data_IF_145297567798
#
_entry.id   IF_145297567798
#
_cell.length_a   1.000
_cell.length_b   1.000
_cell.length_c   1.000
_cell.angle_alpha   90.00
_cell.angle_beta   90.00
_cell.angle_gamma   90.00
#
_symmetry.space_group_name_H-M   'P 1'
#
loop_
_entity.id
_entity.type
_entity.pdbx_description
1 polymer ?
#
# COMPACT_ATOMS: atom_id res chain seq x y z
N UNK A 1 3.55 4.14 36.47
CA UNK A 1 1.99 3.22 35.52
C UNK A 1 1.32 3.94 34.31
N UNK A 2 1.24 3.01 33.02
CA UNK A 2 0.62 3.72 31.78
C UNK A 2 -0.95 3.65 32.35
N UNK A 3 -1.40 5.06 32.24
CA UNK A 3 -3.46 4.64 32.44
C UNK A 3 -4.00 4.30 31.32
N UNK A 4 -4.43 3.41 32.07
CA UNK A 4 -5.48 2.62 31.16
C UNK A 4 -6.48 3.54 30.75
N UNK A 5 -6.41 3.68 29.48
CA UNK A 5 -7.38 4.13 28.54
C UNK A 5 -8.33 3.48 28.03
N UNK A 6 -9.83 3.46 28.49
CA UNK A 6 -10.95 3.16 27.95
C UNK A 6 -11.03 2.91 26.43
N UNK A 7 -11.33 1.91 25.61
CA UNK A 7 -11.56 2.24 24.38
C UNK A 7 -12.99 3.25 24.14
N UNK A 8 -13.12 3.88 23.28
CA UNK A 8 -14.37 4.36 22.63
C UNK A 8 -14.27 4.50 21.92
N UNK A 9 -16.00 4.76 21.07
CA UNK A 9 -16.24 4.77 19.50
C UNK A 9 -15.26 5.74 18.66
N UNK A 10 -15.33 7.22 19.84
CA UNK A 10 -14.34 7.71 18.92
C UNK A 10 -12.50 7.79 18.88
N UNK A 11 -12.03 6.56 19.94
CA UNK A 11 -10.85 6.31 19.62
C UNK A 11 -10.93 5.00 18.85
N UNK A 12 -11.99 4.05 18.60
CA UNK A 12 -11.83 3.45 16.84
C UNK A 12 -11.38 3.77 15.71
N UNK A 13 -12.31 5.08 15.51
CA UNK A 13 -12.53 5.45 14.47
C UNK A 13 -10.42 6.48 14.13
N UNK A 14 -10.34 6.64 15.14
CA UNK A 14 -8.75 7.32 15.10
C UNK A 14 -7.37 6.36 15.10
N UNK A 15 -8.07 4.85 15.00
CA UNK A 15 -6.93 3.65 14.68
C UNK A 15 -6.62 3.82 13.75
N UNK A 16 -5.41 3.32 13.04
CA UNK A 16 -4.47 3.27 11.73
C UNK A 16 -4.95 1.61 11.86
N UNK A 17 -5.21 1.13 10.54
CA UNK A 17 -5.31 -0.35 10.15
C UNK A 17 -3.98 -0.80 9.39
N UNK A 18 -3.00 -1.64 9.56
CA UNK A 18 -2.23 -2.63 8.91
C UNK A 18 -2.86 -2.94 8.36
N UNK A 19 -2.77 -3.56 6.57
CA UNK A 19 -3.20 -4.48 5.56
C UNK A 19 -1.99 -5.88 6.18
N UNK A 20 -1.59 -6.81 5.39
CA UNK A 20 -1.20 -7.77 5.12
C UNK A 20 0.29 -7.60 4.88
N UNK A 21 1.29 -7.75 5.40
CA UNK A 21 3.23 -7.28 5.22
C UNK A 21 3.22 -8.22 4.19
N UNK A 22 4.16 -7.49 3.21
CA UNK A 22 4.78 -8.34 2.16
C UNK A 22 6.52 -8.33 2.96
N UNK A 23 7.07 -8.98 2.81
CA UNK A 23 8.58 -9.03 3.20
C UNK A 23 9.69 -8.92 1.62
N UNK A 24 10.66 -8.03 1.66
CA UNK A 24 11.70 -7.84 1.06
C UNK A 24 12.14 -9.13 0.87
N UNK A 25 12.92 -9.82 -0.55
CA UNK A 25 13.15 -11.24 -1.09
C UNK A 25 14.88 -11.52 0.33
N UNK A 26 15.30 -10.28 0.57
CA UNK A 26 16.43 -10.53 1.85
C UNK A 26 16.37 -10.32 2.85
N UNK A 27 14.59 -10.21 3.21
CA UNK A 27 14.26 -9.93 4.96
C UNK A 27 14.67 -8.62 5.45
N UNK A 28 14.86 -7.91 4.73
CA UNK A 28 15.69 -6.56 5.18
C UNK A 28 14.14 -5.87 5.63
N UNK A 29 13.48 -5.52 4.76
CA UNK A 29 12.33 -4.42 5.07
C UNK A 29 10.95 -5.30 4.71
N UNK A 30 9.67 -4.58 5.06
CA UNK A 30 8.93 -5.22 5.20
C UNK A 30 7.88 -3.85 4.12
N UNK A 31 7.05 -4.22 3.13
CA UNK A 31 5.58 -3.48 2.64
C UNK A 31 4.35 -3.19 3.82
N UNK A 32 3.72 -2.60 3.72
CA UNK A 32 2.08 -3.00 3.96
C UNK A 32 1.64 -1.87 3.69
N UNK A 33 -0.13 -1.84 3.48
CA UNK A 33 -0.73 -0.84 3.99
C UNK A 33 -1.59 -0.31 5.06
N UNK A 34 -1.23 1.08 5.54
CA UNK A 34 -1.73 1.56 6.49
C UNK A 34 -3.21 2.60 5.95
N UNK A 35 -3.90 2.24 6.78
CA UNK A 35 -5.75 2.22 6.31
C UNK A 35 -5.82 3.68 7.65
N UNK A 36 -6.61 4.44 6.99
CA UNK A 36 -7.13 5.65 8.44
C UNK A 36 -8.63 6.17 7.79
N UNK A 37 -9.30 6.41 8.54
CA UNK A 37 -10.58 6.78 8.19
C UNK A 37 -10.98 8.42 9.10
N UNK A 38 -11.24 9.34 8.33
CA UNK A 38 -12.44 10.34 8.82
C UNK A 38 -13.12 10.69 8.77
N UNK A 39 -13.78 10.75 9.89
CA UNK A 39 -15.23 10.76 10.17
C UNK A 39 -15.97 12.56 9.18
N UNK A 40 -14.45 13.85 9.63
CA UNK A 40 -15.60 14.59 8.86
C UNK A 40 -15.92 14.68 7.38
N UNK A 41 -14.72 13.97 6.69
CA UNK A 41 -14.94 13.90 5.42
C UNK A 41 -15.93 12.26 5.12
N UNK A 42 -15.91 11.74 5.91
CA UNK A 42 -16.60 10.32 5.79
C UNK A 42 -15.89 9.31 4.63
N UNK A 43 -14.87 9.41 5.05
CA UNK A 43 -13.75 8.92 3.63
C UNK A 43 -12.69 7.74 4.53
N UNK A 44 -12.11 7.18 3.65
CA UNK A 44 -11.26 6.20 4.08
C UNK A 44 -10.10 6.13 3.36
N UNK A 45 -8.87 6.47 4.00
CA UNK A 45 -7.49 6.74 2.93
C UNK A 45 -6.59 5.45 3.31
N UNK A 46 -5.69 5.03 2.35
CA UNK A 46 -4.86 4.12 2.65
C UNK A 46 -3.53 4.66 1.88
N UNK A 47 -2.48 4.26 2.09
CA UNK A 47 -0.87 4.60 2.03
C UNK A 47 -0.24 3.32 1.98
N UNK A 48 0.75 2.79 1.17
CA UNK A 48 1.93 2.02 1.77
C UNK A 48 3.07 2.64 2.41
N UNK A 49 3.52 1.82 3.92
CA UNK A 49 4.69 2.10 4.24
C UNK A 49 6.02 0.66 4.38
N UNK A 50 7.00 1.28 4.61
CA UNK A 50 7.97 0.33 4.51
C UNK A 50 8.65 0.24 6.28
N UNK A 51 8.95 -0.90 5.97
CA UNK A 51 9.27 -1.23 7.82
C UNK A 51 10.63 -1.82 7.65
N UNK A 52 11.26 -1.95 8.54
CA UNK A 52 12.48 -2.35 8.84
C UNK A 52 12.41 -3.22 9.47
N UNK A 53 12.75 -4.82 9.03
CA UNK A 53 12.65 -5.82 10.34
C UNK A 53 13.97 -5.81 10.93
N UNK A 54 14.83 -4.81 11.24
CA UNK A 54 15.81 -4.91 12.09
C UNK A 54 15.23 -3.52 13.11
N UNK A 55 14.48 -3.19 13.13
CA UNK A 55 13.50 -2.23 14.09
C UNK A 55 13.68 -0.69 13.28
N UNK A 56 13.39 -0.14 13.91
CA UNK A 56 13.76 1.39 13.98
C UNK A 56 12.44 2.20 13.39
N UNK A 57 12.15 3.76 12.60
CA UNK A 57 10.82 3.75 12.62
C UNK A 57 10.55 3.80 10.93
N UNK A 58 9.14 3.35 10.89
CA UNK A 58 8.20 3.36 9.73
C UNK A 58 8.26 4.53 8.59
N UNK A 59 8.58 4.35 7.54
CA UNK A 59 8.40 5.79 6.71
C UNK A 59 7.59 5.36 5.47
N UNK A 60 6.88 6.52 4.95
CA UNK A 60 5.36 6.18 4.02
C UNK A 60 6.43 6.01 2.67
N UNK A 61 5.94 5.47 1.64
CA UNK A 61 6.54 4.63 0.95
C UNK A 61 5.51 5.57 -0.69
N UNK A 62 4.24 5.39 -0.58
CA UNK A 62 2.90 6.43 -0.89
C UNK A 62 2.69 7.39 -0.16
N UNK A 63 2.37 8.77 -1.24
CA UNK A 63 1.70 9.91 -0.65
C UNK A 63 0.53 10.56 -1.11
N UNK A 64 0.05 10.20 -2.43
CA UNK A 64 -0.90 10.54 -2.92
C UNK A 64 -1.85 9.19 -3.53
N UNK A 65 -2.10 8.61 -2.82
CA UNK A 65 -2.91 7.78 -3.17
C UNK A 65 -4.16 7.40 -2.12
N UNK A 66 -5.57 7.50 -2.69
CA UNK A 66 -6.69 7.22 -1.63
C UNK A 66 -6.69 5.84 -1.41
N UNK A 67 -6.50 4.99 -1.87
CA UNK A 67 -6.89 3.23 -1.98
C UNK A 67 -5.65 2.75 -2.25
N UNK A 68 -4.32 2.19 -1.76
CA UNK A 68 -3.10 2.12 -2.02
C UNK A 68 -3.20 0.98 -1.35
N UNK A 69 -3.45 -0.50 -1.98
CA UNK A 69 -3.62 -1.47 -0.84
C UNK A 69 -2.97 -3.03 -1.64
N UNK A 70 -2.56 -4.08 -1.36
CA UNK A 70 -1.96 -5.43 -1.58
C UNK A 70 -0.60 -5.22 -1.90
N UNK A 71 0.39 -4.08 -1.37
CA UNK A 71 1.29 -4.47 -1.91
C UNK A 71 2.51 -5.72 -1.54
N UNK A 72 2.92 -6.45 -2.67
CA UNK A 72 3.72 -7.24 -2.95
C UNK A 72 5.17 -7.05 -3.35
N UNK A 73 6.24 -7.15 -2.38
CA UNK A 73 7.62 -7.23 -3.35
C UNK A 73 7.60 -7.72 -4.28
N UNK A 74 8.01 -7.51 -5.66
CA UNK A 74 9.03 -8.88 -6.63
C UNK A 74 10.21 -9.27 -6.21
N UNK A 75 10.61 -10.97 -6.80
CA UNK A 75 11.24 -11.84 -6.72
C UNK A 75 12.36 -11.32 -6.40
N UNK A 76 13.17 -9.88 -7.11
CA UNK A 76 14.57 -9.71 -7.59
C UNK A 76 14.73 -8.57 -6.45
N UNK A 77 13.36 -7.66 -5.59
CA UNK A 77 13.44 -6.75 -4.46
C UNK A 77 13.57 -5.58 -5.00
N UNK A 78 13.50 -5.16 -6.26
CA UNK A 78 13.76 -3.91 -7.17
C UNK A 78 12.33 -3.21 -7.06
N UNK A 79 11.37 -4.31 -6.78
CA UNK A 79 10.09 -3.54 -7.37
C UNK A 79 9.02 -3.49 -6.57
N UNK A 80 7.95 -3.02 -6.12
CA UNK A 80 6.59 -3.50 -5.58
C UNK A 80 5.77 -2.94 -6.15
N UNK A 81 4.96 -3.79 -6.33
CA UNK A 81 3.75 -3.74 -6.69
C UNK A 81 2.71 -3.65 -5.80
N UNK A 82 1.76 -3.35 -6.61
CA UNK A 82 0.45 -3.08 -5.83
C UNK A 82 -1.27 -2.39 -6.50
N UNK A 83 -2.17 -2.31 -5.84
CA UNK A 83 -3.11 -1.67 -6.28
C UNK A 83 -3.71 -0.72 -6.11
N UNK A 84 -4.11 0.08 -6.61
CA UNK A 84 -4.90 1.35 -6.19
C UNK A 84 -6.02 2.41 -7.48
N UNK A 85 -6.62 3.11 -6.80
CA UNK A 85 -7.45 4.31 -7.61
C UNK A 85 -6.84 5.46 -7.65
N UNK A 86 -5.73 6.15 -8.44
CA UNK A 86 -5.04 7.22 -8.78
C UNK A 86 -5.81 7.96 -9.89
N UNK A 87 -5.78 9.45 -9.53
CA UNK A 87 -5.97 10.30 -10.91
C UNK A 87 -4.36 10.21 -11.90
N UNK A 88 -4.51 9.94 -13.35
CA UNK A 88 -3.73 9.93 -14.33
C UNK A 88 -4.15 11.16 -15.34
N UNK A 89 -3.25 11.96 -15.61
CA UNK A 89 -3.24 12.85 -16.78
C UNK A 89 -4.43 13.63 -16.56
N UNK A 90 -5.21 13.73 -15.10
CA UNK A 90 -6.02 14.74 -14.50
C UNK A 90 -7.65 13.59 -15.14
N UNK A 91 -7.55 12.21 -15.38
CA UNK A 91 -8.48 11.23 -15.09
C UNK A 91 -8.44 10.64 -13.68
N UNK A 92 -9.67 10.39 -12.95
CA UNK A 92 -9.62 9.18 -11.94
C UNK A 92 -9.68 7.68 -12.34
N UNK A 93 -9.00 6.60 -11.83
CA UNK A 93 -9.19 5.46 -11.87
C UNK A 93 -10.87 5.14 -11.80
N UNK A 94 -11.80 4.61 -12.83
CA UNK A 94 -12.73 4.06 -12.39
C UNK A 94 -12.51 2.88 -11.24
N UNK A 95 -12.07 2.12 -12.02
CA UNK A 95 -11.62 0.85 -11.33
C UNK A 95 -10.06 0.30 -10.53
N UNK A 96 -10.08 -0.32 -9.76
CA UNK A 96 -8.45 -0.01 -9.15
C UNK A 96 -7.30 -0.96 -10.41
N UNK A 97 -6.51 -0.31 -10.49
CA UNK A 97 -5.19 -1.08 -11.38
C UNK A 97 -4.10 -0.90 -10.58
N UNK A 98 -2.89 -2.09 -11.35
CA UNK A 98 -1.68 -2.19 -10.89
C UNK A 98 -1.00 -0.96 -11.15
N UNK A 99 -0.39 -1.13 -9.89
CA UNK A 99 0.86 -0.22 -10.24
C UNK A 99 2.18 -0.35 -9.46
N UNK A 100 3.53 -0.23 -9.78
CA UNK A 100 4.45 -0.37 -9.43
C UNK A 100 5.92 0.83 -8.89
N UNK A 101 6.32 0.42 -7.94
CA UNK A 101 6.98 1.87 -7.73
C UNK A 101 8.37 1.18 -6.74
N UNK A 102 9.49 1.95 -7.17
CA UNK A 102 10.44 1.64 -6.38
C UNK A 102 10.49 1.41 -5.12
N UNK A 103 11.96 0.84 -4.13
CA UNK A 103 11.42 0.73 -2.75
C UNK A 103 12.02 2.29 -2.18
N UNK A 104 12.64 2.64 -2.81
CA UNK A 104 14.03 3.88 -2.11
C UNK A 104 12.72 4.98 -2.85
N UNK A 105 11.55 5.00 -3.56
CA UNK A 105 10.73 6.00 -3.44
C UNK A 105 10.76 6.19 -5.07
N UNK A 106 9.81 7.46 -4.83
CA UNK A 106 9.60 8.18 -6.57
C UNK A 106 7.95 7.86 -6.97
N UNK A 107 7.95 8.47 -7.93
CA UNK A 107 6.52 8.24 -8.42
C UNK A 107 5.87 6.71 -9.20
N UNK A 108 4.81 6.24 -8.61
CA UNK A 108 4.45 5.15 -8.62
C UNK A 108 3.72 5.02 -10.29
N UNK A 109 4.09 4.39 -10.86
CA UNK A 109 3.70 4.14 -12.08
C UNK A 109 2.89 2.96 -12.28
N UNK A 110 1.24 2.67 -13.37
CA UNK A 110 0.92 2.30 -14.06
C UNK A 110 1.11 1.02 -15.01
N UNK A 111 0.91 -0.06 -14.69
CA UNK A 111 0.93 -1.16 -15.47
C UNK A 111 0.72 -1.47 -16.76
N UNK A 112 -0.73 -0.99 -16.44
CA UNK A 112 -1.70 -1.21 -17.87
C UNK A 112 -2.97 -0.33 -17.79
N UNK A 113 -4.23 -0.53 -18.53
CA UNK A 113 -5.05 0.03 -18.76
C UNK A 113 -6.06 -1.31 -18.48
N UNK A 114 -6.22 -1.79 -17.55
CA UNK A 114 -7.41 -2.69 -17.37
C UNK A 114 -8.86 -2.21 -17.23
N UNK A 115 -9.87 -2.92 -18.44
CA UNK A 115 -11.04 -2.01 -18.03
C UNK A 115 -11.87 -2.91 -16.67
N UNK A 116 -11.93 -3.95 -16.40
CA UNK A 116 -12.84 -4.99 -15.12
C UNK A 116 -11.94 -4.34 -13.98
N UNK A 117 -10.72 -3.94 -13.55
CA UNK A 117 -10.11 -3.61 -12.75
C UNK A 117 -8.96 -5.05 -12.18
N UNK A 118 -8.26 -4.33 -11.56
CA UNK A 118 -7.51 -5.65 -10.77
C UNK A 118 -7.95 -6.14 -9.24
N UNK A 119 -8.29 -7.55 -8.82
CA UNK A 119 -8.87 -7.39 -8.05
C UNK A 119 -7.72 -8.25 -6.63
N UNK A 120 -6.73 -9.05 -7.68
CA UNK A 120 -5.58 -9.64 -7.28
C UNK A 120 -4.83 -9.57 -8.41
N UNK A 121 -3.19 -9.88 -7.60
CA UNK A 121 -1.36 -10.50 -8.61
C UNK A 121 -0.94 -11.24 -7.93
N UNK A 122 0.10 -11.78 -8.66
CA UNK A 122 1.01 -12.52 -7.84
C UNK A 122 1.90 -12.38 -9.01
N UNK A 123 3.22 -11.68 -8.46
CA UNK A 123 4.59 -11.76 -9.60
C UNK A 123 5.42 -13.18 -9.45
N UNK A 124 5.20 -13.63 -10.91
CA UNK A 124 6.27 -14.66 -11.60
C UNK A 124 7.51 -14.38 -10.61
N UNK A 125 8.11 -16.18 -10.67
CA UNK A 125 9.22 -15.93 -10.41
C UNK A 125 10.33 -15.22 -11.05
N UNK A 126 10.42 -14.74 -12.29
CA UNK A 126 10.99 -14.46 -13.00
C UNK A 126 11.63 -12.82 -12.42
N UNK A 127 10.38 -12.76 -12.23
CA UNK A 127 10.40 -10.70 -11.26
C UNK A 127 10.51 -9.79 -13.05
N UNK A 128 9.73 -10.45 -13.98
CA UNK A 128 9.02 -9.14 -14.88
C UNK A 128 8.24 -9.82 -15.09
N UNK A 129 7.26 -10.40 -14.79
CA UNK A 129 5.75 -10.74 -15.33
C UNK A 129 5.33 -10.61 -13.28
N UNK A 130 3.78 -10.17 -13.84
CA UNK A 130 2.86 -10.31 -12.74
C UNK A 130 1.37 -11.21 -13.63
N UNK A 131 1.05 -11.47 -13.01
CA UNK A 131 -0.40 -12.77 -13.39
C UNK A 131 -1.55 -11.73 -12.38
N UNK A 132 -2.70 -11.77 -13.15
CA UNK A 132 -3.89 -11.00 -12.55
C UNK A 132 -4.87 -11.30 -12.88
#
# INVERSE_FOLDING_TARGET
MAKKKNLTIDTLWKLQRAGAPSLAPDGSQAVCSLGSYSMQDNKSASALWLLSTLGGAARPLTHCGDKDGQPQWSPKGDLIAFVAKREQQGRKDDEAQLYVIAPDGGEAQRVGDIATGVEGFRWLPDGKRIAF
#
